data_IF_062733353581
#
_entry.id   IF_062733353581
#
_cell.length_a   1.000
_cell.length_b   1.000
_cell.length_c   1.000
_cell.angle_alpha   90.00
_cell.angle_beta   90.00
_cell.angle_gamma   90.00
#
_symmetry.space_group_name_H-M   'P 1'
#
loop_
_entity.id
_entity.type
_entity.pdbx_description
1 polymer ?
#
# COMPACT_ATOMS: atom_id res chain seq x y z
N UNK A 1 13.36 1.34 20.45
CA UNK A 1 13.48 1.12 18.72
C UNK A 1 12.16 0.06 18.74
N UNK A 2 10.96 0.44 17.59
CA UNK A 2 9.80 -0.06 17.95
C UNK A 2 10.02 -1.96 16.87
N UNK A 3 9.54 -2.39 17.36
CA UNK A 3 9.16 -3.63 16.75
C UNK A 3 9.19 -3.57 14.95
N UNK A 4 8.10 -2.32 14.68
CA UNK A 4 7.89 -1.83 13.10
C UNK A 4 9.74 -2.27 12.34
N UNK A 5 10.49 -1.77 12.66
CA UNK A 5 11.45 -1.92 11.72
C UNK A 5 12.30 -3.01 10.83
N UNK A 6 11.44 -4.15 11.88
CA UNK A 6 11.72 -5.64 11.66
C UNK A 6 10.50 -5.66 10.83
N UNK A 7 9.72 -5.68 11.07
CA UNK A 7 8.71 -6.60 9.95
C UNK A 7 8.76 -5.67 8.30
N UNK A 8 8.97 -4.81 7.87
CA UNK A 8 9.29 -4.13 6.48
C UNK A 8 10.44 -4.75 5.89
N UNK A 9 11.58 -4.70 6.72
CA UNK A 9 12.91 -5.68 6.26
C UNK A 9 12.54 -7.03 5.79
N UNK A 10 11.41 -7.78 6.47
CA UNK A 10 11.06 -9.02 6.16
C UNK A 10 10.59 -9.61 4.62
N UNK A 11 9.89 -8.41 4.23
CA UNK A 11 9.18 -8.32 3.05
C UNK A 11 10.09 -8.71 1.62
N UNK A 12 11.17 -8.27 1.95
CA UNK A 12 11.63 -7.84 0.79
C UNK A 12 12.73 -8.95 0.77
N UNK A 13 12.98 -9.83 1.38
CA UNK A 13 13.50 -11.36 1.70
C UNK A 13 13.41 -12.66 1.64
N UNK A 14 12.31 -12.66 1.16
CA UNK A 14 11.45 -14.06 0.91
C UNK A 14 11.16 -14.45 -0.60
N UNK A 15 11.94 -13.88 -1.60
CA UNK A 15 11.23 -13.65 -3.04
C UNK A 15 12.05 -15.04 -3.45
N UNK A 16 13.41 -15.72 -3.27
CA UNK A 16 14.13 -16.19 -4.08
C UNK A 16 14.96 -17.24 -3.37
N UNK A 17 14.12 -17.61 -1.79
CA UNK A 17 15.05 -18.89 -1.54
C UNK A 17 14.06 -20.10 -0.77
N UNK A 18 13.51 -20.66 -2.41
CA UNK A 18 12.46 -21.40 -2.03
C UNK A 18 12.47 -23.02 -2.95
N UNK A 19 13.23 -23.25 -3.85
CA UNK A 19 13.26 -24.24 -4.47
C UNK A 19 13.82 -25.57 -4.15
N UNK A 20 13.28 -25.69 -2.80
CA UNK A 20 14.18 -27.24 -2.37
C UNK A 20 13.98 -28.16 -3.56
N UNK A 21 15.10 -28.64 -3.75
CA UNK A 21 14.97 -29.28 -5.51
C UNK A 21 14.77 -31.12 -4.55
N UNK A 22 13.32 -31.26 -5.44
CA UNK A 22 12.77 -33.06 -5.07
C UNK A 22 13.90 -33.29 -5.93
N UNK A 23 15.08 -34.35 -6.48
CA UNK A 23 15.71 -34.97 -6.28
C UNK A 23 15.36 -36.06 -7.38
N UNK A 24 14.94 -35.40 -8.75
CA UNK A 24 14.79 -36.42 -9.61
C UNK A 24 15.80 -36.99 -10.63
N UNK A 25 15.24 -38.20 -10.54
CA UNK A 25 16.28 -39.43 -11.08
C UNK A 25 16.51 -38.87 -12.54
N UNK A 26 17.96 -39.52 -12.73
CA UNK A 26 18.60 -39.33 -14.03
C UNK A 26 18.02 -39.33 -15.47
N UNK A 27 18.20 -38.67 -16.46
CA UNK A 27 17.68 -38.90 -17.34
C UNK A 27 17.62 -39.92 -18.22
N UNK A 28 16.86 -40.86 -18.69
CA UNK A 28 16.66 -41.81 -19.51
C UNK A 28 17.14 -41.35 -21.11
N UNK A 29 18.07 -41.76 -22.29
CA UNK A 29 18.26 -41.27 -23.45
C UNK A 29 16.63 -40.94 -24.09
N UNK A 30 16.68 -40.11 -24.90
CA UNK A 30 15.38 -39.81 -25.31
C UNK A 30 14.79 -40.53 -26.15
N UNK A 31 14.29 -41.39 -26.74
CA UNK A 31 13.16 -41.95 -27.54
C UNK A 31 12.46 -40.98 -28.46
N UNK A 32 13.05 -40.99 -30.07
CA UNK A 32 12.32 -40.02 -31.10
C UNK A 32 10.91 -40.28 -31.00
N UNK A 33 9.98 -40.02 -30.63
CA UNK A 33 8.65 -40.20 -30.89
C UNK A 33 8.36 -39.44 -29.85
N UNK A 34 7.25 -37.65 -29.97
CA UNK A 34 6.43 -36.98 -29.39
C UNK A 34 7.18 -36.25 -28.68
N UNK A 35 7.57 -34.75 -29.09
CA UNK A 35 7.47 -33.94 -27.90
C UNK A 35 9.12 -33.70 -27.14
N UNK A 36 10.06 -33.95 -28.07
CA UNK A 36 11.48 -32.89 -28.07
C UNK A 36 11.22 -31.72 -27.63
N UNK A 37 11.20 -30.99 -26.30
CA UNK A 37 11.29 -29.99 -26.01
C UNK A 37 12.70 -29.47 -26.14
N UNK A 38 13.05 -28.34 -26.82
CA UNK A 38 14.80 -27.37 -27.13
C UNK A 38 13.99 -26.58 -25.93
N UNK A 39 15.23 -26.18 -25.32
CA UNK A 39 15.18 -25.38 -23.81
C UNK A 39 15.98 -24.32 -24.13
N UNK A 40 16.08 -22.90 -23.82
CA UNK A 40 17.29 -21.86 -23.31
C UNK A 40 17.16 -21.46 -22.07
N UNK A 41 17.97 -21.16 -21.30
CA UNK A 41 18.16 -20.19 -20.76
C UNK A 41 18.09 -18.50 -20.56
N UNK A 42 16.54 -18.36 -20.16
CA UNK A 42 15.97 -16.82 -20.41
C UNK A 42 16.69 -16.17 -19.42
N UNK A 43 16.99 -14.97 -19.57
CA UNK A 43 17.32 -13.53 -18.16
C UNK A 43 16.22 -12.57 -18.33
N UNK A 44 15.85 -12.69 -17.22
CA UNK A 44 14.96 -11.86 -16.95
C UNK A 44 15.15 -10.12 -17.60
N UNK A 45 14.43 -9.23 -18.50
CA UNK A 45 14.70 -8.25 -19.36
C UNK A 45 15.19 -7.20 -18.67
N UNK A 46 14.46 -7.05 -17.70
CA UNK A 46 14.40 -5.53 -16.58
C UNK A 46 15.63 -5.43 -15.96
N UNK A 47 16.13 -6.48 -15.36
CA UNK A 47 16.80 -6.02 -14.12
C UNK A 47 17.53 -7.66 -14.08
N UNK A 48 17.79 -8.13 -14.67
CA UNK A 48 18.34 -9.77 -14.55
C UNK A 48 18.11 -10.38 -13.36
N UNK A 49 17.22 -9.98 -12.70
CA UNK A 49 16.42 -10.39 -11.33
C UNK A 49 16.76 -12.07 -11.10
N UNK A 50 16.38 -12.68 -12.67
CA UNK A 50 16.59 -14.05 -12.20
C UNK A 50 16.29 -14.79 -13.53
N UNK A 51 17.01 -16.16 -13.96
CA UNK A 51 17.02 -16.92 -15.42
C UNK A 51 15.79 -18.07 -15.05
N UNK A 52 15.09 -18.49 -16.27
CA UNK A 52 14.29 -19.63 -16.12
C UNK A 52 14.95 -20.23 -17.64
N UNK A 53 14.10 -21.85 -17.86
CA UNK A 53 14.04 -22.64 -18.66
C UNK A 53 13.09 -22.20 -19.89
N UNK A 54 12.91 -21.53 -21.33
CA UNK A 54 11.93 -21.12 -21.65
C UNK A 54 11.91 -22.05 -22.96
N UNK A 55 11.00 -23.07 -23.44
CA UNK A 55 10.94 -23.09 -24.66
C UNK A 55 10.97 -22.34 -26.17
N UNK A 56 11.84 -23.02 -26.99
CA UNK A 56 12.74 -22.76 -28.36
C UNK A 56 10.84 -22.09 -28.88
N UNK A 57 10.57 -21.21 -29.66
CA UNK A 57 9.29 -20.51 -29.97
C UNK A 57 8.61 -19.92 -29.04
N UNK A 58 8.71 -20.21 -27.72
CA UNK A 58 7.75 -19.77 -26.64
C UNK A 58 7.64 -18.35 -26.37
N UNK A 59 6.88 -17.65 -25.82
CA UNK A 59 7.32 -16.18 -25.69
C UNK A 59 7.15 -15.43 -24.09
N UNK A 60 8.30 -15.03 -23.46
CA UNK A 60 8.05 -14.59 -22.31
C UNK A 60 7.68 -13.21 -22.38
N UNK A 61 6.81 -12.95 -21.26
CA UNK A 61 6.12 -11.58 -20.89
C UNK A 61 5.81 -11.54 -19.43
N UNK A 62 6.09 -9.91 -19.33
CA UNK A 62 6.41 -9.44 -17.68
C UNK A 62 7.99 -9.14 -17.13
N UNK A 63 7.90 -10.06 -16.26
CA UNK A 63 9.40 -10.40 -15.42
C UNK A 63 9.44 -9.42 -13.95
N UNK A 64 10.22 -8.77 -13.64
CA UNK A 64 10.18 -7.40 -12.23
C UNK A 64 9.32 -6.34 -12.80
N UNK A 65 8.34 -6.33 -11.70
CA UNK A 65 7.17 -5.31 -11.80
C UNK A 65 7.62 -4.42 -10.51
N UNK A 66 7.78 -2.71 -10.49
CA UNK A 66 7.88 -2.04 -9.94
C UNK A 66 6.26 -1.01 -9.72
N UNK A 67 5.70 -1.47 -8.28
CA UNK A 67 4.39 -0.68 -7.96
C UNK A 67 4.49 1.02 -7.77
N UNK A 68 3.87 2.15 -7.90
CA UNK A 68 4.26 3.18 -7.94
C UNK A 68 4.41 3.84 -6.14
N UNK A 69 4.94 4.45 -5.49
CA UNK A 69 4.95 4.88 -4.48
C UNK A 69 3.84 5.79 -4.03
N UNK A 70 3.32 6.23 -5.31
CA UNK A 70 2.20 6.84 -4.49
C UNK A 70 0.98 6.29 -4.35
N UNK A 71 0.94 5.05 -4.52
CA UNK A 71 -0.38 4.10 -4.47
C UNK A 71 -0.17 3.56 -2.61
N UNK A 72 1.42 4.02 -2.08
CA UNK A 72 1.96 3.73 -0.76
C UNK A 72 2.64 2.83 -0.16
N UNK A 73 3.36 2.81 0.52
CA UNK A 73 4.23 1.76 0.56
C UNK A 73 4.48 0.25 1.14
N UNK A 74 3.25 0.07 1.54
CA UNK A 74 3.47 -2.01 1.81
C UNK A 74 3.84 -2.54 0.30
N UNK A 75 3.37 -2.44 -0.70
CA UNK A 75 3.79 -3.27 -2.41
C UNK A 75 4.60 -2.26 -3.05
N UNK A 76 5.06 -1.09 -3.03
CA UNK A 76 5.55 -0.48 -3.43
C UNK A 76 7.59 -0.73 -3.09
N UNK A 77 7.43 -1.05 -1.60
CA UNK A 77 8.91 -0.80 -0.80
C UNK A 77 9.45 -1.58 -1.46
N UNK A 78 9.45 -2.82 -1.97
CA UNK A 78 9.99 -4.55 -2.83
C UNK A 78 9.82 -4.38 -4.01
N UNK A 79 10.56 -5.36 -4.90
CA UNK A 79 10.06 -5.86 -6.12
C UNK A 79 9.23 -6.73 -6.41
N UNK A 80 8.21 -6.89 -7.17
CA UNK A 80 7.17 -7.83 -7.46
C UNK A 80 7.93 -8.67 -8.55
N UNK A 81 7.85 -9.87 -8.51
CA UNK A 81 8.08 -10.69 -9.95
C UNK A 81 6.58 -11.32 -10.51
N UNK A 82 6.28 -11.10 -11.63
CA UNK A 82 5.13 -11.11 -12.36
C UNK A 82 5.68 -11.50 -14.30
N UNK A 83 5.28 -12.95 -14.12
CA UNK A 83 6.10 -13.26 -15.57
C UNK A 83 4.93 -14.26 -16.21
N UNK A 84 4.89 -14.40 -17.18
CA UNK A 84 4.24 -15.65 -18.20
C UNK A 84 5.26 -16.01 -19.14
N UNK A 85 5.44 -17.26 -19.27
CA UNK A 85 5.85 -18.30 -20.27
C UNK A 85 4.72 -18.74 -21.41
N UNK A 86 4.79 -18.57 -22.47
CA UNK A 86 3.20 -18.60 -23.93
C UNK A 86 3.76 -19.32 -25.12
N UNK A 87 2.94 -20.59 -25.25
CA UNK A 87 3.63 -21.11 -26.70
C UNK A 87 3.05 -19.87 -27.81
N UNK A 88 2.23 -19.55 -27.38
CA UNK A 88 1.62 -18.33 -28.57
C UNK A 88 0.74 -17.28 -28.24
N UNK A 89 0.69 -16.18 -28.70
CA UNK A 89 0.03 -15.01 -27.97
C UNK A 89 -0.64 -14.87 -27.29
N UNK A 90 -1.93 -16.20 -27.68
CA UNK A 90 -3.43 -16.11 -27.17
C UNK A 90 -2.62 -17.27 -25.39
N UNK A 91 -1.79 -17.63 -25.04
CA UNK A 91 -1.50 -18.25 -24.50
C UNK A 91 -2.11 -19.67 -24.39
N UNK A 92 -2.60 -20.34 -25.05
CA UNK A 92 -2.98 -21.71 -25.36
C UNK A 92 -2.16 -22.93 -24.55
N UNK A 93 -0.78 -23.03 -24.84
CA UNK A 93 -0.56 -23.14 -23.57
C UNK A 93 0.57 -22.14 -22.30
N UNK A 94 0.65 -22.65 -21.58
CA UNK A 94 1.10 -21.33 -20.60
C UNK A 94 1.60 -21.57 -19.07
N UNK A 95 2.34 -20.59 -18.41
CA UNK A 95 2.58 -21.10 -17.43
C UNK A 95 2.50 -19.84 -16.81
N UNK A 96 2.07 -19.01 -15.74
CA UNK A 96 2.25 -17.63 -15.17
C UNK A 96 2.39 -17.83 -13.56
N UNK A 97 3.67 -16.73 -13.56
CA UNK A 97 3.30 -16.84 -12.48
C UNK A 97 3.01 -15.57 -11.61
N UNK A 98 2.77 -14.99 -11.03
CA UNK A 98 1.87 -14.00 -10.27
C UNK A 98 2.66 -13.08 -8.95
N UNK A 99 2.45 -12.38 -9.23
CA UNK A 99 3.28 -11.43 -8.21
C UNK A 99 2.38 -11.60 -6.62
N UNK A 100 3.29 -11.55 -5.79
CA UNK A 100 3.13 -11.38 -4.20
C UNK A 100 2.73 -9.78 -4.05
N UNK A 101 1.45 -10.45 -3.37
CA UNK A 101 0.75 -8.92 -2.91
C UNK A 101 0.72 -8.59 -1.63
N UNK A 102 0.36 -7.75 -0.74
CA UNK A 102 0.26 -7.68 0.56
C UNK A 102 -1.19 -7.31 0.21
N UNK A 103 -2.65 -7.54 0.99
CA UNK A 103 -3.80 -6.85 1.37
C UNK A 103 -4.39 -6.60 2.30
N UNK A 104 -5.07 -6.07 3.03
CA UNK A 104 -5.55 -5.46 4.16
C UNK A 104 -7.22 -5.95 4.51
N UNK A 105 -7.35 -6.47 5.41
CA UNK A 105 -8.00 -7.19 5.73
C UNK A 105 -9.53 -5.54 6.45
N UNK A 106 -10.60 -6.00 5.31
CA UNK A 106 -11.66 -4.87 6.20
C UNK A 106 -11.42 -4.49 7.44
N UNK A 107 -12.19 -5.69 8.27
CA UNK A 107 -11.93 -5.78 9.38
C UNK A 107 -11.30 -4.99 10.57
N UNK A 108 -9.87 -4.72 9.92
CA UNK A 108 -9.11 -4.18 10.52
C UNK A 108 -8.88 -2.78 10.37
N UNK A 109 -9.60 -2.40 9.67
CA UNK A 109 -9.43 -1.04 8.75
C UNK A 109 -10.93 -0.42 8.82
N UNK A 110 -11.60 -0.17 9.52
CA UNK A 110 -12.88 -0.04 9.49
C UNK A 110 -13.41 1.68 8.67
N UNK A 111 -14.41 1.86 7.94
CA UNK A 111 -14.35 3.18 7.29
C UNK A 111 -13.39 2.51 5.76
N UNK A 112 -12.63 1.36 5.48
CA UNK A 112 -12.49 1.17 3.92
C UNK A 112 -13.44 0.21 3.77
N UNK A 113 -13.88 0.12 2.01
CA UNK A 113 -14.71 -0.82 1.48
C UNK A 113 -13.51 -1.91 1.01
N UNK A 114 -14.17 -2.89 0.77
CA UNK A 114 -13.56 -4.08 -0.30
C UNK A 114 -13.33 -3.45 -1.42
N UNK A 115 -11.90 -3.73 -1.97
CA UNK A 115 -11.61 -3.22 -3.08
C UNK A 115 -11.05 -1.92 -3.12
N UNK A 116 -11.11 -0.88 -2.16
CA UNK A 116 -10.39 0.45 -1.86
C UNK A 116 -8.67 0.30 -1.62
N UNK A 117 -8.17 0.82 -1.59
CA UNK A 117 -6.54 1.48 -1.38
C UNK A 117 -6.13 1.90 0.27
N UNK A 118 -5.15 0.71 0.72
CA UNK A 118 -4.86 1.01 2.26
C UNK A 118 -3.41 1.13 2.07
N UNK A 119 -3.24 2.34 1.86
CA UNK A 119 -1.36 2.30 2.39
C UNK A 119 -0.61 1.42 1.28
N UNK A 120 -0.97 0.73 -0.14
CA UNK A 120 -0.57 0.63 -1.25
C UNK A 120 -1.03 -0.98 -0.82
N UNK A 121 -2.06 -1.12 0.25
CA UNK A 121 -2.76 -3.06 0.21
C UNK A 121 -4.03 -2.51 -0.92
N UNK A 122 -4.82 -3.42 -1.71
CA UNK A 122 -6.05 -3.60 -2.14
C UNK A 122 -6.37 -4.30 -0.25
N UNK A 123 -7.49 -3.49 -0.25
CA UNK A 123 -8.61 -3.92 1.09
C UNK A 123 -9.53 -5.29 0.43
N UNK A 124 -8.90 -6.27 1.24
CA UNK A 124 -9.36 -7.80 0.73
C UNK A 124 -9.98 -8.45 1.85
N UNK A 125 -10.88 -9.00 2.21
CA UNK A 125 -11.02 -10.30 3.43
C UNK A 125 -10.19 -11.04 3.40
N UNK A 126 -9.46 -11.76 4.08
CA UNK A 126 -9.05 -12.85 4.74
C UNK A 126 -9.27 -13.72 3.69
N UNK A 127 -8.16 -14.68 2.82
CA UNK A 127 -8.87 -16.21 2.06
C UNK A 127 -8.30 -16.97 2.49
N UNK A 128 -8.99 -18.20 2.49
CA UNK A 128 -7.88 -19.59 2.48
C UNK A 128 -7.25 -19.49 1.16
N UNK A 129 -6.29 -20.41 0.86
CA UNK A 129 -5.71 -20.79 -0.52
C UNK A 129 -6.55 -21.09 -1.75
N UNK A 130 -7.59 -21.98 -1.25
CA UNK A 130 -8.49 -22.35 -2.12
C UNK A 130 -9.26 -21.05 -2.34
N UNK A 131 -10.31 -20.48 -1.35
CA UNK A 131 -10.66 -19.59 -2.00
C UNK A 131 -10.29 -18.29 -2.68
N UNK A 132 -8.89 -18.06 -2.39
CA UNK A 132 -8.16 -17.05 -2.85
C UNK A 132 -7.84 -17.51 -4.62
N UNK A 133 -7.72 -19.32 -4.96
CA UNK A 133 -7.48 -19.34 -6.22
C UNK A 133 -8.53 -19.06 -7.05
N UNK A 134 -9.68 -19.64 -6.67
CA UNK A 134 -10.99 -19.62 -7.34
C UNK A 134 -11.83 -18.48 -7.76
N UNK A 135 -11.92 -17.55 -6.18
CA UNK A 135 -12.78 -16.14 -5.79
C UNK A 135 -11.85 -15.08 -6.66
N UNK A 136 -10.53 -14.61 -6.44
CA UNK A 136 -10.22 -13.73 -6.65
C UNK A 136 -9.04 -14.09 -7.61
N UNK A 137 -7.88 -15.52 -8.08
CA UNK A 137 -6.97 -15.36 -9.06
C UNK A 137 -7.92 -15.62 -10.53
N UNK A 138 -8.60 -16.85 -10.53
CA UNK A 138 -8.75 -17.03 -11.84
C UNK A 138 -9.98 -16.30 -12.49
N UNK A 139 -11.05 -15.43 -11.47
CA UNK A 139 -12.00 -14.80 -12.71
C UNK A 139 -11.03 -13.45 -12.63
N UNK A 140 -10.14 -13.40 -12.37
CA UNK A 140 -9.17 -12.23 -12.79
C UNK A 140 -8.26 -12.41 -14.02
N UNK A 141 -8.02 -13.60 -14.11
CA UNK A 141 -7.20 -14.21 -14.77
C UNK A 141 -7.94 -14.80 -16.42
N UNK A 142 -8.48 -14.90 -16.07
CA UNK A 142 -9.82 -15.67 -17.02
C UNK A 142 -11.04 -14.97 -17.13
N UNK A 143 -11.18 -14.25 -17.27
CA UNK A 143 -12.74 -13.72 -17.43
C UNK A 143 -13.58 -13.88 -18.74
N UNK A 144 -12.82 -14.25 -19.39
CA UNK A 144 -13.92 -14.68 -20.68
C UNK A 144 -14.02 -16.34 -20.48
N UNK A 145 -13.95 -16.71 -19.74
CA UNK A 145 -14.32 -18.36 -19.11
C UNK A 145 -15.38 -18.96 -19.03
N UNK A 146 -16.31 -19.76 -19.52
CA UNK A 146 -17.49 -20.49 -19.40
C UNK A 146 -17.07 -21.40 -19.24
N UNK A 147 -18.48 -22.14 -18.21
CA UNK A 147 -18.61 -23.73 -17.87
C UNK A 147 -17.61 -24.10 -17.13
N UNK A 148 -17.02 -23.37 -16.56
CA UNK A 148 -15.99 -23.60 -15.13
C UNK A 148 -16.30 -24.29 -14.38
N UNK A 149 -15.48 -25.41 -13.54
CA UNK A 149 -15.52 -26.82 -12.95
C UNK A 149 -14.74 -26.85 -12.41
N UNK A 150 -14.45 -26.78 -11.23
CA UNK A 150 -13.29 -27.11 -10.03
C UNK A 150 -13.03 -28.54 -9.73
N UNK A 151 -12.27 -29.51 -10.89
CA UNK A 151 -11.93 -30.74 -10.91
C UNK A 151 -11.25 -31.16 -9.73
N UNK A 152 -10.06 -30.78 -9.05
CA UNK A 152 -9.65 -31.75 -8.00
C UNK A 152 -8.98 -29.96 -7.36
N UNK A 153 -8.97 -30.46 -5.73
CA UNK A 153 -8.46 -29.42 -4.94
C UNK A 153 -7.42 -30.09 -3.39
N UNK A 154 -6.03 -29.71 -3.70
CA UNK A 154 -5.42 -30.26 -2.75
C UNK A 154 -4.47 -29.48 -2.03
N UNK A 155 -4.26 -29.80 -0.68
CA UNK A 155 -3.51 -28.74 0.10
C UNK A 155 -1.87 -28.87 -0.13
N UNK A 156 -1.28 -28.12 0.38
CA UNK A 156 0.50 -28.28 -0.13
C UNK A 156 0.76 -28.11 1.36
N UNK A 157 0.53 -29.29 2.16
CA UNK A 157 1.21 -29.10 3.79
C UNK A 157 2.81 -29.03 3.53
N UNK A 158 3.86 -29.65 2.59
CA UNK A 158 4.92 -29.90 2.51
C UNK A 158 5.39 -27.85 2.36
N UNK A 159 4.92 -27.38 2.18
CA UNK A 159 5.52 -26.16 1.74
C UNK A 159 4.95 -25.20 2.17
N UNK A 160 3.72 -25.04 3.02
CA UNK A 160 3.10 -24.40 4.18
C UNK A 160 4.61 -24.89 5.38
N UNK A 161 4.75 -25.91 5.41
CA UNK A 161 5.82 -26.49 6.57
C UNK A 161 7.25 -25.36 6.28
N UNK A 162 7.46 -25.43 5.35
CA UNK A 162 8.48 -24.93 4.71
C UNK A 162 7.99 -22.95 5.24
N UNK A 163 7.29 -22.74 4.89
CA UNK A 163 7.13 -21.00 4.95
C UNK A 163 6.85 -20.68 6.08
N UNK A 164 6.33 -21.83 7.51
CA UNK A 164 6.03 -21.79 8.88
C UNK A 164 7.53 -21.72 9.35
N UNK A 165 8.53 -23.03 9.16
CA UNK A 165 9.92 -22.47 9.39
C UNK A 165 10.88 -21.49 9.31
N UNK A 166 10.54 -20.95 8.41
CA UNK A 166 11.04 -19.40 7.74
C UNK A 166 10.90 -18.47 8.78
N UNK A 167 9.77 -18.69 8.79
CA UNK A 167 8.70 -17.25 9.31
C UNK A 167 8.99 -17.21 11.13
N UNK A 168 9.41 -18.37 11.31
CA UNK A 168 9.33 -18.78 12.92
C UNK A 168 10.35 -17.39 13.52
N UNK A 169 10.73 -16.78 13.67
CA UNK A 169 12.03 -15.33 13.65
C UNK A 169 11.30 -14.36 13.78
N UNK A 170 9.87 -14.29 13.03
CA UNK A 170 9.47 -13.04 12.54
C UNK A 170 8.38 -12.69 13.74
N UNK A 171 6.97 -11.96 13.19
CA UNK A 171 5.87 -11.49 13.67
C UNK A 171 4.81 -13.40 13.68
N UNK A 172 3.65 -12.82 14.42
CA UNK A 172 2.63 -14.55 14.76
C UNK A 172 2.62 -14.50 12.98
N UNK A 173 2.77 -15.01 12.72
CA UNK A 173 1.90 -15.82 11.26
C UNK A 173 1.28 -17.07 10.54
N UNK A 174 0.07 -16.97 10.46
CA UNK A 174 -0.86 -18.67 10.27
C UNK A 174 -0.26 -18.64 8.28
N UNK A 175 0.00 -19.78 7.62
CA UNK A 175 -0.07 -20.18 6.59
C UNK A 175 -1.15 -21.42 5.90
N UNK A 176 -1.81 -21.09 5.23
CA UNK A 176 -2.87 -22.27 3.82
C UNK A 176 -2.01 -22.40 3.22
N UNK A 177 -1.87 -23.48 2.10
CA UNK A 177 -1.33 -23.28 0.51
C UNK A 177 -2.26 -24.41 0.22
N UNK A 178 -3.01 -24.51 -0.80
CA UNK A 178 -3.59 -25.30 -1.82
C UNK A 178 -3.18 -25.41 -3.60
N UNK A 179 -3.21 -26.40 -4.04
CA UNK A 179 -3.75 -26.52 -5.54
C UNK A 179 -5.20 -26.42 -5.75
N UNK A 180 -5.48 -26.08 -7.05
CA UNK A 180 -6.69 -25.74 -7.22
C UNK A 180 -6.74 -26.55 -9.20
N UNK A 181 -7.53 -27.05 -9.25
CA UNK A 181 -7.87 -27.59 -10.54
C UNK A 181 -8.84 -27.35 -11.22
N UNK A 182 -8.70 -26.70 -12.44
CA UNK A 182 -10.49 -26.23 -12.90
C UNK A 182 -10.24 -27.18 -14.52
N UNK A 183 -11.48 -27.30 -14.91
CA UNK A 183 -11.31 -27.14 -16.74
C UNK A 183 -12.47 -25.77 -16.76
N UNK A 184 -12.45 -25.65 -17.91
CA UNK A 184 -13.12 -24.18 -18.52
C UNK A 184 -13.32 -24.36 -20.33
N UNK A 185 -14.09 -23.68 -20.61
CA UNK A 185 -14.30 -23.35 -22.35
C UNK A 185 -13.82 -21.68 -22.55
N UNK A 186 -12.71 -21.65 -23.05
CA UNK A 186 -12.27 -20.13 -23.31
C UNK A 186 -12.16 -20.21 -25.14
N UNK A 187 -12.66 -19.07 -26.24
CA UNK A 187 -12.21 -18.76 -27.22
C UNK A 187 -12.72 -20.20 -28.27
N UNK A 188 -13.51 -21.08 -27.61
CA UNK A 188 -13.77 -22.32 -28.52
C UNK A 188 -13.28 -23.22 -28.21
N UNK A 189 -11.83 -23.73 -27.09
CA UNK A 189 -10.80 -24.76 -26.45
C UNK A 189 -11.69 -24.41 -24.96
N UNK A 190 -11.33 -26.25 -25.10
CA UNK A 190 -11.55 -26.40 -23.38
C UNK A 190 -10.34 -26.54 -22.80
N UNK A 191 -10.13 -25.95 -21.96
CA UNK A 191 -9.16 -26.11 -21.08
C UNK A 191 -9.24 -26.81 -19.95
N UNK A 192 -7.77 -27.07 -19.74
CA UNK A 192 -7.59 -27.66 -18.16
C UNK A 192 -6.11 -26.72 -17.63
N UNK A 193 -6.77 -26.08 -16.32
CA UNK A 193 -5.61 -25.22 -15.40
C UNK A 193 -5.24 -25.67 -14.20
N UNK A 194 -4.23 -25.80 -13.58
CA UNK A 194 -3.55 -26.23 -12.51
C UNK A 194 -2.94 -25.07 -11.96
N UNK A 195 -3.41 -24.41 -10.60
CA UNK A 195 -3.18 -22.90 -10.02
C UNK A 195 -2.87 -23.88 -8.24
N UNK A 196 -1.49 -22.99 -8.32
CA UNK A 196 -1.25 -23.21 -6.81
C UNK A 196 -0.91 -22.17 -5.95
N UNK A 197 -1.24 -21.32 -4.45
CA UNK A 197 -0.66 -20.40 -4.03
C UNK A 197 -0.46 -20.64 -2.29
N UNK A 198 0.18 -19.94 -1.24
CA UNK A 198 0.06 -19.87 -0.05
C UNK A 198 -0.15 -18.48 0.72
N UNK A 199 -1.18 -18.74 1.15
CA UNK A 199 -1.72 -17.41 2.09
C UNK A 199 -0.58 -17.50 3.31
N UNK A 200 0.14 -16.38 3.40
CA UNK A 200 0.55 -15.93 5.22
C UNK A 200 -0.44 -14.62 5.24
N UNK A 201 -1.09 -15.14 6.54
CA UNK A 201 -1.47 -14.42 7.67
C UNK A 201 -0.81 -13.86 8.47
N UNK A 202 -0.44 -12.62 9.23
CA UNK A 202 -0.08 -11.84 10.01
C UNK A 202 -1.17 -10.86 10.75
N UNK A 203 -0.94 -11.69 11.91
CA UNK A 203 -1.92 -11.65 12.71
C UNK A 203 -2.31 -10.00 13.34
N UNK A 204 -2.76 -9.91 14.26
CA UNK A 204 -2.31 -8.29 15.38
C UNK A 204 -3.38 -7.24 14.70
N UNK A 205 -3.29 -6.35 15.52
CA UNK A 205 -3.90 -5.17 15.13
C UNK A 205 -3.95 -3.92 13.73
N UNK A 206 -2.35 -4.65 13.36
CA UNK A 206 -1.55 -3.90 12.45
C UNK A 206 -1.51 -4.83 11.21
N UNK A 207 -2.13 -6.35 11.27
CA UNK A 207 -2.17 -7.11 10.63
C UNK A 207 -2.55 -7.26 9.50
N UNK A 208 -1.81 -8.15 8.25
CA UNK A 208 -2.51 -8.20 7.14
C UNK A 208 -2.26 -9.53 6.47
N UNK A 209 -2.33 -9.91 4.85
CA UNK A 209 -2.09 -10.85 4.62
C UNK A 209 -1.46 -10.97 3.36
N UNK A 210 -1.16 -12.11 2.22
CA UNK A 210 -0.26 -11.91 1.47
C UNK A 210 0.03 -13.34 0.81
N UNK A 211 0.09 -13.59 -0.63
CA UNK A 211 -0.24 -14.37 -1.76
C UNK A 211 1.78 -14.69 -1.24
N UNK A 212 1.70 -16.14 -1.81
CA UNK A 212 2.75 -15.95 -2.01
C UNK A 212 2.97 -17.47 -2.83
N UNK A 213 4.04 -17.45 -4.12
CA UNK A 213 4.05 -18.42 -4.76
C UNK A 213 2.77 -18.77 -5.63
N UNK A 214 2.23 -17.84 -6.07
CA UNK A 214 1.00 -17.92 -7.05
C UNK A 214 1.68 -18.20 -8.11
N UNK A 215 1.34 -19.73 -8.91
CA UNK A 215 1.88 -20.10 -9.90
C UNK A 215 0.32 -20.86 -10.48
N UNK A 216 0.08 -20.21 -11.83
CA UNK A 216 -1.01 -20.86 -12.89
C UNK A 216 0.10 -21.82 -14.36
N UNK A 217 -1.04 -22.59 -14.53
CA UNK A 217 -0.26 -23.51 -15.57
C UNK A 217 -1.35 -24.23 -16.50
N UNK A 218 -1.86 -23.60 -17.98
CA UNK A 218 -2.98 -24.52 -18.61
C UNK A 218 -2.48 -24.98 -20.04
N UNK A 219 -3.21 -25.47 -20.45
CA UNK A 219 -3.20 -26.51 -21.73
C UNK A 219 -4.28 -26.85 -22.05
N UNK A 220 -4.76 -27.01 -23.76
CA UNK A 220 -6.13 -27.74 -23.99
C UNK A 220 -6.55 -28.82 -23.05
N UNK A 221 -7.49 -29.36 -22.49
CA UNK A 221 -7.41 -30.58 -21.50
C UNK A 221 -7.48 -32.10 -21.85
N UNK A 222 -7.08 -31.86 -23.24
CA UNK A 222 -7.00 -33.24 -23.57
C UNK A 222 -5.10 -33.45 -23.81
N UNK A 223 -4.78 -32.26 -23.90
CA UNK A 223 -3.02 -32.51 -23.84
C UNK A 223 -2.20 -31.93 -22.11
N UNK A 224 -3.35 -31.72 -21.47
CA UNK A 224 -2.60 -31.42 -20.57
C UNK A 224 -1.75 -32.19 -19.70
N UNK A 225 -2.22 -33.45 -19.83
CA UNK A 225 -1.14 -34.38 -19.33
C UNK A 225 0.16 -34.41 -19.89
N UNK A 226 0.09 -34.37 -20.75
CA UNK A 226 1.70 -34.20 -21.84
C UNK A 226 2.63 -32.90 -21.63
N UNK A 227 1.43 -32.04 -21.02
CA UNK A 227 2.56 -30.71 -20.69
C UNK A 227 2.64 -30.80 -19.50
N UNK A 228 2.47 -31.30 -18.24
CA UNK A 228 3.04 -31.28 -17.00
C UNK A 228 4.30 -31.81 -16.76
N UNK A 229 5.23 -32.81 -17.63
CA UNK A 229 6.71 -32.90 -17.11
C UNK A 229 7.91 -31.63 -17.61
N UNK A 230 6.99 -30.54 -18.94
CA UNK A 230 7.46 -29.32 -19.29
C UNK A 230 7.38 -28.31 -18.40
N UNK A 231 5.84 -28.10 -17.94
CA UNK A 231 5.94 -27.12 -16.45
C UNK A 231 6.83 -27.28 -15.42
N UNK A 232 7.06 -29.00 -15.01
CA UNK A 232 7.68 -28.73 -13.93
C UNK A 232 9.48 -28.35 -14.02
N UNK A 233 9.46 -29.13 -15.29
CA UNK A 233 11.21 -28.84 -15.75
C UNK A 233 11.13 -27.05 -16.01
N UNK A 234 10.23 -26.14 -16.34
CA UNK A 234 10.53 -25.03 -16.01
C UNK A 234 10.34 -24.12 -14.90
N UNK A 235 9.39 -24.66 -13.81
CA UNK A 235 9.38 -24.43 -12.38
C UNK A 235 10.45 -24.71 -11.75
N UNK A 236 11.05 -25.62 -11.81
CA UNK A 236 12.68 -26.17 -11.19
C UNK A 236 13.58 -25.24 -11.55
N UNK A 237 13.71 -24.85 -13.23
CA UNK A 237 15.12 -23.96 -13.39
C UNK A 237 15.66 -22.86 -13.27
N UNK A 238 13.91 -22.28 -12.74
CA UNK A 238 14.25 -20.96 -11.57
C UNK A 238 14.94 -20.01 -10.89
N UNK A 239 15.96 -19.55 -11.00
CA UNK A 239 17.27 -19.32 -10.11
C UNK A 239 17.19 -17.58 -10.30
N UNK A 240 17.23 -17.55 -8.96
CA UNK A 240 17.16 -15.83 -8.87
C UNK A 240 19.05 -15.93 -8.91
N UNK A 241 19.13 -14.37 -8.86
CA UNK A 241 20.64 -13.76 -9.18
C UNK A 241 20.96 -13.27 -7.67
N UNK A 242 21.64 -13.58 -7.30
CA UNK A 242 22.30 -13.35 -5.38
C UNK A 242 22.82 -12.32 -5.87
N UNK A 243 23.07 -11.63 -6.75
CA UNK A 243 23.34 -9.85 -6.63
C UNK A 243 22.37 -8.93 -6.98
N UNK A 244 21.69 -9.72 -8.25
CA UNK A 244 20.07 -8.52 -7.72
C UNK A 244 19.54 -8.78 -6.37
N UNK A 245 19.27 -10.08 -5.52
CA UNK A 245 18.63 -9.98 -4.68
C UNK A 245 19.26 -9.29 -3.14
N UNK A 246 20.49 -9.34 -3.30
CA UNK A 246 21.22 -8.31 -1.68
C UNK A 246 21.07 -7.12 -2.42
N UNK A 247 20.99 -6.59 -3.72
CA UNK A 247 21.20 -5.45 -3.92
C UNK A 247 18.99 -5.18 -4.17
N UNK A 248 18.39 -5.47 -3.89
CA UNK A 248 16.95 -5.30 -4.20
C UNK A 248 16.83 -5.54 -2.40
N UNK A 249 17.02 -6.01 -1.67
CA UNK A 249 17.29 -6.44 -0.11
C UNK A 249 17.77 -4.88 0.68
N UNK A 250 18.75 -4.88 0.11
CA UNK A 250 18.97 -3.00 0.69
C UNK A 250 18.46 -2.17 0.14
N UNK A 251 17.69 -1.64 -1.10
CA UNK A 251 17.24 -0.57 -1.89
C UNK A 251 15.91 -0.94 -1.18
N UNK A 252 15.15 -2.22 -0.61
CA UNK A 252 13.90 -2.08 -0.31
C UNK A 252 14.17 -1.63 1.56
N UNK A 253 15.05 -1.83 1.80
CA UNK A 253 15.11 -1.42 3.00
C UNK A 253 15.09 0.49 2.87
N UNK A 254 16.26 0.57 2.12
CA UNK A 254 16.03 2.54 1.76
C UNK A 254 14.97 2.78 1.61
N UNK A 255 14.00 2.27 0.57
CA UNK A 255 12.99 2.53 0.16
C UNK A 255 12.00 2.77 1.49
N UNK A 256 11.51 1.38 2.47
CA UNK A 256 10.71 1.63 3.97
C UNK A 256 11.24 2.58 4.49
N UNK A 257 12.59 3.05 4.62
CA UNK A 257 12.98 3.96 5.83
C UNK A 257 12.53 5.34 5.41
N UNK A 258 12.09 5.86 3.76
CA UNK A 258 11.96 6.87 3.30
C UNK A 258 10.52 6.94 3.09
N UNK A 259 9.91 5.97 2.61
CA UNK A 259 8.56 6.02 3.16
C UNK A 259 7.79 6.61 4.52
N UNK A 260 8.64 5.89 5.64
CA UNK A 260 8.40 5.88 6.86
C UNK A 260 8.26 7.62 7.40
N UNK A 261 9.85 7.70 6.85
CA UNK A 261 10.53 9.34 7.08
C UNK A 261 8.98 10.48 6.53
N UNK A 262 8.41 9.95 5.39
CA UNK A 262 7.86 10.76 4.02
C UNK A 262 6.04 11.15 5.11
N UNK A 263 5.72 9.68 6.07
CA UNK A 263 4.33 9.79 6.30
C UNK A 263 4.27 10.17 7.62
N UNK A 264 5.54 10.38 8.27
CA UNK A 264 5.74 11.30 9.47
C UNK A 264 5.61 12.72 9.05
N UNK A 265 6.33 12.95 8.17
CA UNK A 265 6.30 14.68 7.73
C UNK A 265 4.54 14.89 7.36
N UNK A 266 3.92 13.79 6.72
CA UNK A 266 2.37 14.43 5.93
C UNK A 266 1.70 14.53 7.36
N UNK A 267 1.66 13.23 8.36
CA UNK A 267 1.21 13.17 9.90
C UNK A 267 1.66 15.01 10.64
N UNK A 268 2.69 15.17 10.66
CA UNK A 268 3.08 16.64 11.35
C UNK A 268 2.56 17.80 10.84
N UNK A 269 2.34 17.45 9.37
CA UNK A 269 1.79 18.63 8.53
C UNK A 269 0.48 19.12 9.29
N UNK A 270 -0.30 17.54 8.95
CA UNK A 270 -1.11 17.35 9.41
C UNK A 270 -1.95 17.80 10.55
N UNK A 271 -1.44 17.62 11.52
CA UNK A 271 -1.71 18.36 12.95
C UNK A 271 -1.47 19.90 13.41
N UNK A 272 -0.03 20.29 12.28
CA UNK A 272 -0.33 21.85 12.20
C UNK A 272 -1.77 22.69 11.08
N UNK A 273 -1.87 21.77 10.27
CA UNK A 273 -3.22 22.14 9.40
C UNK A 273 -4.53 22.34 10.55
N UNK A 274 -4.77 21.30 11.32
CA UNK A 274 -5.48 20.85 12.42
C UNK A 274 -5.38 22.20 14.03
N UNK A 275 -4.18 22.61 13.85
CA UNK A 275 -4.13 23.13 15.04
C UNK A 275 -4.17 24.83 14.88
N UNK A 276 -4.16 25.33 13.07
CA UNK A 276 -4.27 26.54 12.81
C UNK A 276 -5.29 26.58 12.24
N UNK A 277 -6.65 26.10 12.10
CA UNK A 277 -7.47 26.13 11.93
C UNK A 277 -8.62 25.77 13.18
N UNK A 278 -7.88 25.24 14.34
CA UNK A 278 -8.17 25.55 15.70
C UNK A 278 -8.26 27.03 16.25
N UNK A 279 -7.18 27.55 16.20
CA UNK A 279 -7.11 29.02 16.22
C UNK A 279 -7.51 30.42 15.38
N UNK A 280 -7.55 29.71 14.28
CA UNK A 280 -8.64 30.82 13.18
C UNK A 280 -10.02 30.65 13.67
N UNK A 281 -10.67 29.56 14.03
CA UNK A 281 -12.02 29.31 14.02
C UNK A 281 -12.18 29.86 15.81
N UNK A 282 -11.03 29.73 16.80
CA UNK A 282 -11.37 30.82 17.84
C UNK A 282 -11.43 31.97 17.97
N UNK A 283 -10.20 32.54 16.89
CA UNK A 283 -10.65 33.66 16.72
C UNK A 283 -12.11 34.65 15.58
N UNK A 284 -12.25 33.70 14.81
CA UNK A 284 -13.83 34.37 14.14
C UNK A 284 -14.94 34.35 15.39
N UNK A 285 -14.60 32.63 15.97
CA UNK A 285 -16.11 32.91 17.22
C UNK A 285 -15.81 33.82 18.26
N UNK A 286 -14.37 34.57 18.41
CA UNK A 286 -14.19 35.48 19.57
C UNK A 286 -14.80 36.79 18.61
N UNK A 287 -14.53 37.35 17.43
CA UNK A 287 -15.13 38.60 16.42
C UNK A 287 -16.54 38.19 16.29
N UNK A 288 -16.76 36.97 15.95
CA UNK A 288 -18.63 36.75 16.08
C UNK A 288 -19.28 37.49 17.45
N UNK A 289 -18.53 37.12 18.98
CA UNK A 289 -19.24 37.20 19.96
C UNK A 289 -19.24 38.80 20.53
N UNK A 290 -17.78 39.62 19.94
CA UNK A 290 -17.63 40.58 19.57
C UNK A 290 -19.23 41.74 19.15
N UNK A 291 -19.19 41.32 18.03
CA UNK A 291 -19.97 41.70 17.12
C UNK A 291 -21.30 41.66 17.79
N UNK A 292 -22.22 40.28 18.29
CA UNK A 292 -23.16 40.08 19.02
C UNK A 292 -23.61 41.10 20.49
N UNK A 293 -22.32 40.92 21.23
CA UNK A 293 -22.54 42.12 21.99
C UNK A 293 -22.32 43.46 21.84
N UNK A 294 -21.86 43.51 20.64
CA UNK A 294 -21.52 45.22 20.27
C UNK A 294 -20.33 45.87 21.17
N UNK A 295 -19.59 44.79 21.48
CA UNK A 295 -18.04 45.25 21.70
C UNK A 295 -16.79 45.51 21.03
N UNK A 296 -15.89 46.01 21.23
CA UNK A 296 -14.78 46.06 20.76
C UNK A 296 -13.18 46.43 21.73
N UNK A 297 -12.05 45.36 20.89
CA UNK A 297 -11.21 45.08 21.95
C UNK A 297 -10.74 46.46 21.79
N UNK A 298 -9.79 47.07 22.72
CA UNK A 298 -9.24 48.57 22.68
C UNK A 298 -7.61 48.00 23.48
N UNK A 299 -6.74 48.73 22.88
CA UNK A 299 -5.57 47.98 23.61
C UNK A 299 -4.88 49.59 24.10
N UNK A 300 -4.55 49.22 25.73
CA UNK A 300 -4.77 50.56 26.11
C UNK A 300 -3.59 51.12 26.09
N UNK A 301 -3.43 52.51 26.00
CA UNK A 301 -1.75 53.10 25.52
C UNK A 301 -0.80 53.25 25.99
N UNK A 302 -1.43 52.87 28.00
CA UNK A 302 -0.26 53.39 28.53
C UNK A 302 0.27 52.11 28.76
N UNK A 303 -0.30 51.05 29.04
CA UNK A 303 -0.31 49.46 30.06
C UNK A 303 -0.12 48.70 28.77
N UNK A 304 -0.87 48.55 27.34
CA UNK A 304 -0.53 47.37 26.22
C UNK A 304 -1.59 46.30 27.09
N UNK A 305 -2.36 46.69 27.44
CA UNK A 305 -3.57 45.81 28.14
C UNK A 305 -4.93 46.36 27.07
N UNK A 306 -5.24 44.52 26.61
CA UNK A 306 -6.53 44.86 26.21
C UNK A 306 -7.68 44.89 27.33
N UNK A 307 -8.49 45.85 26.47
CA UNK A 307 -9.65 46.16 27.18
C UNK A 307 -11.04 46.21 25.56
N UNK A 308 -12.00 45.67 26.96
CA UNK A 308 -13.58 45.59 26.15
C UNK A 308 -14.27 47.04 26.09
N UNK A 309 -14.82 47.19 25.52
CA UNK A 309 -15.29 48.79 25.10
C UNK A 309 -16.72 48.59 24.22
N UNK A 310 -17.66 49.32 24.10
CA UNK A 310 -18.83 49.28 23.54
C UNK A 310 -18.21 49.82 22.59
N UNK A 311 -18.58 49.16 20.90
CA UNK A 311 -17.89 49.12 19.57
C UNK A 311 -19.01 50.56 18.73
N UNK A 312 -19.89 51.59 19.79
CA UNK A 312 -20.84 52.14 19.15
C UNK A 312 -19.57 53.67 19.27
N UNK A 313 -18.98 53.50 19.67
CA UNK A 313 -17.67 54.54 19.87
C UNK A 313 -16.86 54.68 18.61
N UNK A 314 -16.45 55.94 18.30
CA UNK A 314 -15.49 55.93 16.96
C UNK A 314 -14.08 55.91 17.90
N UNK A 315 -13.87 56.97 18.90
CA UNK A 315 -12.69 57.24 19.71
C UNK A 315 -13.28 57.13 21.11
N UNK A 316 -11.84 56.40 21.17
CA UNK A 316 -11.69 56.07 22.90
C UNK A 316 -10.12 56.64 23.35
N UNK A 317 -10.10 57.28 24.39
CA UNK A 317 -8.96 57.82 24.66
C UNK A 317 -8.98 57.38 26.53
N UNK A 318 -7.38 57.62 26.77
CA UNK A 318 -7.16 56.80 28.38
C UNK A 318 -6.27 57.46 28.78
N UNK A 319 -6.56 57.88 30.07
CA UNK A 319 -5.81 58.91 30.77
C UNK A 319 -4.88 57.53 31.48
N UNK A 320 -3.43 58.18 32.22
CA UNK A 320 -2.29 57.18 33.08
C UNK A 320 -3.13 56.85 33.92
N UNK A 321 -3.76 57.35 34.85
CA UNK A 321 -5.17 57.03 35.90
C UNK A 321 -5.92 56.12 35.37
N UNK A 322 -6.15 55.17 33.97
CA UNK A 322 -7.40 54.51 33.76
C UNK A 322 -8.55 55.37 33.44
N UNK A 323 -8.84 56.70 33.75
CA UNK A 323 -9.78 57.29 33.29
C UNK A 323 -10.41 57.54 31.68
N UNK A 324 -11.28 57.11 31.37
CA UNK A 324 -12.09 56.64 29.93
C UNK A 324 -12.28 57.54 29.13
N UNK A 325 -12.47 58.19 27.87
CA UNK A 325 -13.05 59.15 27.29
C UNK A 325 -13.90 58.43 25.85
N UNK A 326 -14.85 58.98 25.69
CA UNK A 326 -15.58 57.90 24.79
C UNK A 326 -16.38 59.18 23.42
N UNK A 327 -15.80 59.09 22.52
CA UNK A 327 -16.62 60.34 21.37
C UNK A 327 -16.68 59.77 20.04
N UNK A 328 -18.02 60.34 19.89
CA UNK A 328 -18.42 59.95 18.08
C UNK A 328 -17.55 60.92 17.44
N UNK A 329 -16.82 62.41 18.14
CA UNK A 329 -16.66 63.18 16.84
C UNK A 329 -14.92 62.74 16.34
N UNK A 330 -14.95 63.08 15.20
CA UNK A 330 -13.45 63.02 14.79
C UNK A 330 -12.22 63.79 15.34
N UNK A 331 -12.61 65.39 15.85
CA UNK A 331 -11.74 66.48 16.19
C UNK A 331 -12.41 66.40 17.98
N UNK A 332 -12.47 65.55 17.93
CA UNK A 332 -12.37 65.99 19.68
C UNK A 332 -10.95 65.87 20.40
N UNK A 333 -10.31 66.21 21.32
CA UNK A 333 -9.51 66.09 21.96
C UNK A 333 -9.46 66.09 23.36
N UNK A 334 -9.71 65.25 24.50
CA UNK A 334 -9.77 65.41 25.65
C UNK A 334 -8.91 66.23 26.30
N UNK A 335 -7.45 66.20 26.10
CA UNK A 335 -6.56 67.24 26.26
C UNK A 335 -6.76 68.80 26.00
N UNK A 336 -7.45 68.92 25.17
CA UNK A 336 -7.98 70.71 24.93
C UNK A 336 -9.30 70.82 25.68
N UNK A 337 -10.25 69.35 26.28
CA UNK A 337 -11.27 69.76 26.96
C UNK A 337 -11.25 70.94 28.18
N UNK A 338 -11.78 71.93 28.79
CA UNK A 338 -11.62 72.01 29.86
C UNK A 338 -12.38 71.02 31.05
N UNK A 339 -13.51 70.67 30.76
CA UNK A 339 -14.02 69.52 31.73
C UNK A 339 -13.86 68.38 31.84
N UNK A 340 -12.24 67.93 31.30
CA UNK A 340 -11.76 66.78 31.33
C UNK A 340 -10.82 66.62 32.58
N UNK A 341 -10.96 65.26 33.11
CA UNK A 341 -10.03 65.41 34.85
C UNK A 341 -8.61 65.33 34.75
N UNK A 342 -7.96 65.38 32.99
CA UNK A 342 -6.56 64.93 32.77
C UNK A 342 -6.12 65.45 31.80
N UNK A 343 -4.79 65.87 31.30
CA UNK A 343 -4.07 66.32 29.86
C UNK A 343 -3.57 65.20 29.44
N UNK A 344 -3.25 63.88 29.70
CA UNK A 344 -2.48 63.00 29.36
C UNK A 344 -3.19 61.89 28.98
N UNK A 345 -4.28 62.02 27.83
CA UNK A 345 -5.08 61.09 27.27
C UNK A 345 -4.69 60.97 26.39
N UNK A 346 -4.17 59.21 25.87
CA UNK A 346 -3.82 58.87 24.92
C UNK A 346 -5.26 58.18 24.17
N UNK A 347 -4.97 58.38 22.91
CA UNK A 347 -5.82 57.68 21.94
C UNK A 347 -5.78 55.87 21.93
N UNK A 348 -6.88 55.10 22.52
CA UNK A 348 -6.35 53.45 22.37
C UNK A 348 -6.83 53.26 20.93
N UNK A 349 -6.08 52.25 20.04
CA UNK A 349 -5.87 51.17 18.96
C UNK A 349 -6.83 50.56 19.14
N UNK A 350 -7.69 50.13 18.34
CA UNK A 350 -8.14 48.48 18.44
C UNK A 350 -7.56 47.67 18.09
N UNK A 351 -7.56 46.44 18.69
CA UNK A 351 -6.75 45.26 18.59
C UNK A 351 -6.38 44.83 17.38
N UNK A 352 -5.34 44.78 17.08
CA UNK A 352 -4.69 44.30 15.62
C UNK A 352 -4.94 42.83 15.55
N UNK A 353 -5.59 42.13 14.35
CA UNK A 353 -6.26 40.87 14.45
C UNK A 353 -5.24 40.06 13.18
#
# INVERSE_FOLDING_TARGET
MSRWRRSLLQLAAVVLCGVGGVALSAPGKPSKAAGVWRLHRHVEPKEGAFTVLLPEGWIFDGGVLRLNPSSGPMNSVGAKIDFAEKSDPAGTVMMHWLANLAYKDPRLVPGFQVGSNYMGMLVLPVMDAQSFLAQWVFPKQRPQAQHVQIVDRKPLPKLVQQYQQKAAAGLPSRFDGAVLTVTYDEGGVQYKEQMAAVIEVIEGPTGWWTNHDTLMVRAPAGEFGKMRPLFSTIQGSLQGNPQWVAGESRGAAQRAHNALAAQRHIQQEQQQIVENRRKVNAEIRHEHWLDITGQEEYVNPHTGKVELESNQWKNRWQSGNGDVVLSNDPNYDPNHDPAAAHTDYQRSGVRPR
#
